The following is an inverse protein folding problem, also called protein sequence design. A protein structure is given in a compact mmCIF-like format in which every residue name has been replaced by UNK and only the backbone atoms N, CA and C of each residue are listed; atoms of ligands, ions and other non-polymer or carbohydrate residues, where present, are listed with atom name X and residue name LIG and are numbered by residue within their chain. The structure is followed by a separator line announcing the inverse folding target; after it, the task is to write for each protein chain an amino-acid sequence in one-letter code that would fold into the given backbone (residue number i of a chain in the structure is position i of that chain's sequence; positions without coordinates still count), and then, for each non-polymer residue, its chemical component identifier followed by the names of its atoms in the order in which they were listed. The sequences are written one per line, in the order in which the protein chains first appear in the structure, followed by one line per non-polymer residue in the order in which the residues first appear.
data_IF_561496116562
#
_entry.id   IF_561496116562
#
_cell.length_a   1.000
_cell.length_b   1.000
_cell.length_c   1.000
_cell.angle_alpha   90.00
_cell.angle_beta   90.00
_cell.angle_gamma   90.00
#
_symmetry.space_group_name_H-M   'P 1'
#
loop_
_entity.id
_entity.type
_entity.pdbx_description
1 polymer ?
#
# COMPACT_ATOMS: atom_id res chain seq x y z
N UNK A 1 33.46 -28.31 -2.46
CA UNK A 1 32.39 -27.86 -2.46
C UNK A 1 30.77 -28.25 -1.56
N UNK A 2 30.74 -26.99 -1.79
CA UNK A 2 29.73 -26.72 0.17
C UNK A 2 28.73 -26.64 -0.46
N UNK A 3 27.71 -27.21 -0.42
CA UNK A 3 26.21 -26.99 -0.66
C UNK A 3 25.78 -25.54 -0.51
N UNK A 4 25.09 -24.49 -1.12
CA UNK A 4 24.26 -23.14 -0.62
C UNK A 4 22.80 -24.36 -0.29
N UNK A 5 22.50 -24.15 1.26
CA UNK A 5 21.32 -24.19 1.54
C UNK A 5 20.53 -23.13 1.37
N UNK A 6 19.39 -22.94 0.59
CA UNK A 6 18.78 -22.77 0.07
C UNK A 6 17.93 -21.70 1.92
N UNK A 7 18.01 -20.82 2.23
CA UNK A 7 17.72 -19.35 2.79
C UNK A 7 16.37 -19.78 3.17
N UNK A 8 15.77 -19.97 4.62
CA UNK A 8 14.45 -20.60 4.89
C UNK A 8 13.72 -19.40 4.87
N UNK A 9 12.72 -19.46 3.66
CA UNK A 9 11.07 -18.33 3.51
C UNK A 9 10.83 -18.29 4.84
N UNK A 10 11.17 -16.51 4.85
CA UNK A 10 11.06 -15.95 6.29
C UNK A 10 9.40 -16.15 6.36
N UNK A 11 9.30 -16.82 7.35
CA UNK A 11 7.67 -17.02 7.47
C UNK A 11 7.02 -16.17 7.71
N UNK A 12 6.01 -15.77 6.51
CA UNK A 12 5.31 -13.97 6.87
C UNK A 12 4.68 -14.35 8.33
N UNK A 13 4.69 -13.44 9.12
CA UNK A 13 4.38 -12.78 10.23
C UNK A 13 2.63 -13.07 9.99
N UNK A 14 1.90 -13.79 11.09
CA UNK A 14 1.10 -13.58 11.12
C UNK A 14 0.21 -12.22 11.87
N UNK A 15 -0.53 -11.71 10.77
CA UNK A 15 -1.34 -10.48 11.38
C UNK A 15 -2.21 -11.00 12.38
N UNK A 16 -2.12 -11.05 13.53
CA UNK A 16 -3.33 -11.47 14.09
C UNK A 16 -4.13 -10.03 14.61
N UNK A 17 -5.31 -10.02 13.23
CA UNK A 17 -6.07 -8.69 13.09
C UNK A 17 -7.11 -9.26 12.36
N UNK A 18 -8.19 -8.31 12.55
CA UNK A 18 -9.65 -8.16 11.27
C UNK A 18 -8.71 -7.88 10.21
N UNK A 19 -9.78 -7.33 9.07
CA UNK A 19 -9.44 -7.04 7.94
C UNK A 19 -9.43 -5.43 8.13
N UNK A 20 -10.23 -4.83 8.97
CA UNK A 20 -10.22 -3.65 9.57
C UNK A 20 -9.14 -3.59 10.36
N UNK A 21 -8.56 -4.11 10.81
CA UNK A 21 -7.45 -3.53 11.82
C UNK A 21 -5.99 -3.79 10.96
N UNK A 22 -6.45 -4.39 9.76
CA UNK A 22 -4.91 -4.93 8.71
C UNK A 22 -4.45 -3.38 7.93
N UNK A 23 -6.38 -3.22 7.28
CA UNK A 23 -6.32 -1.95 6.25
C UNK A 23 -5.72 -0.62 7.26
N UNK A 24 -6.36 -0.69 8.66
CA UNK A 24 -6.08 0.50 9.09
C UNK A 24 -4.29 0.65 9.45
N UNK A 25 -3.68 -0.45 9.83
CA UNK A 25 -2.56 -0.41 10.10
C UNK A 25 -1.82 -0.22 8.65
N UNK A 26 -1.95 -0.35 7.15
CA UNK A 26 -1.80 -0.14 5.62
C UNK A 26 -1.41 1.35 5.93
N UNK A 27 -2.96 1.46 5.79
CA UNK A 27 -2.81 3.33 5.36
C UNK A 27 -2.10 4.38 6.15
N UNK A 28 -1.74 3.46 7.55
CA UNK A 28 -0.73 4.42 8.42
C UNK A 28 0.08 4.24 8.19
N UNK A 29 1.00 3.05 7.77
CA UNK A 29 2.04 3.10 7.53
C UNK A 29 2.44 3.33 6.14
N UNK A 30 1.78 3.23 5.31
CA UNK A 30 1.77 4.09 4.52
C UNK A 30 2.08 5.25 4.03
N UNK A 31 1.22 5.95 4.77
CA UNK A 31 1.50 7.38 5.19
C UNK A 31 2.82 8.05 5.63
N UNK A 32 3.38 7.39 6.87
CA UNK A 32 4.41 7.44 7.76
C UNK A 32 5.66 6.92 6.51
N UNK A 33 5.05 5.74 5.79
CA UNK A 33 6.73 5.58 4.98
C UNK A 33 6.50 7.00 3.92
N UNK A 34 5.77 7.28 3.52
CA UNK A 34 5.22 8.27 2.28
C UNK A 34 5.96 9.56 2.98
N UNK A 35 5.33 9.93 4.18
CA UNK A 35 6.38 11.51 4.90
C UNK A 35 7.42 11.26 5.49
N UNK A 36 7.89 10.29 5.46
CA UNK A 36 9.60 10.10 6.19
C UNK A 36 10.11 9.73 4.77
N UNK A 37 9.65 9.43 3.31
CA UNK A 37 10.47 9.27 2.47
C UNK A 37 10.59 10.53 1.43
N UNK A 38 9.54 11.98 1.55
CA UNK A 38 9.19 12.90 1.05
C UNK A 38 9.88 13.63 -0.49
N UNK A 39 11.34 13.58 -0.05
CA UNK A 39 12.34 14.04 -0.89
C UNK A 39 12.37 12.50 -1.97
N UNK A 40 12.44 11.65 -1.39
CA UNK A 40 13.03 10.44 -2.01
C UNK A 40 11.51 10.45 -3.13
N UNK A 41 10.74 10.21 -2.69
CA UNK A 41 9.32 10.15 -3.53
C UNK A 41 8.94 11.35 -4.79
N UNK A 42 9.45 12.36 -4.67
CA UNK A 42 9.91 13.30 -5.45
C UNK A 42 10.63 13.50 -6.34
N UNK A 43 11.63 13.41 -6.01
CA UNK A 43 13.17 12.63 -6.77
C UNK A 43 12.57 12.05 -7.86
N UNK A 44 12.21 10.58 -7.57
CA UNK A 44 11.77 9.32 -8.31
C UNK A 44 11.06 9.96 -9.18
N UNK A 45 9.73 10.85 -9.13
CA UNK A 45 8.68 11.21 -9.98
C UNK A 45 9.27 12.20 -11.10
N UNK A 46 10.23 12.78 -10.42
CA UNK A 46 10.68 13.92 -11.33
C UNK A 46 11.49 12.97 -12.67
N UNK A 47 12.97 11.74 -11.99
CA UNK A 47 13.64 10.86 -12.72
C UNK A 47 12.07 10.13 -13.51
N UNK A 48 11.49 9.43 -13.63
CA UNK A 48 10.20 8.83 -14.13
C UNK A 48 9.78 9.86 -15.70
N UNK A 49 9.89 11.20 -15.20
CA UNK A 49 9.23 12.34 -15.84
C UNK A 49 10.75 12.37 -16.98
N UNK A 50 11.89 12.52 -16.63
CA UNK A 50 12.87 12.52 -17.51
C UNK A 50 13.61 11.55 -17.98
N UNK A 51 13.60 10.51 -17.49
CA UNK A 51 14.39 8.94 -17.68
C UNK A 51 13.11 7.87 -18.37
N UNK A 52 11.68 8.28 -18.16
CA UNK A 52 10.88 7.25 -18.25
C UNK A 52 11.21 5.41 -17.23
N UNK A 53 11.93 5.93 -16.48
CA UNK A 53 12.50 4.54 -15.52
C UNK A 53 11.06 5.36 -14.27
N UNK A 54 10.54 3.89 -14.03
CA UNK A 54 10.03 3.50 -12.65
C UNK A 54 10.38 2.97 -11.43
N UNK A 55 10.87 3.20 -10.70
CA UNK A 55 11.87 2.47 -9.67
C UNK A 55 10.63 2.05 -8.71
N UNK A 56 9.99 2.55 -8.42
CA UNK A 56 8.88 2.68 -7.47
C UNK A 56 7.68 1.31 -7.67
N UNK A 57 7.24 1.31 -9.04
CA UNK A 57 6.05 0.69 -9.55
C UNK A 57 7.00 -1.09 -9.97
N UNK A 58 8.26 -1.15 -10.30
CA UNK A 58 8.50 -2.27 -10.54
C UNK A 58 8.72 -3.34 -9.12
N UNK A 59 8.94 -2.65 -7.70
CA UNK A 59 8.69 -3.21 -6.16
C UNK A 59 7.48 -3.26 -5.96
N UNK A 60 6.12 -2.27 -6.17
CA UNK A 60 5.13 -2.22 -6.26
C UNK A 60 4.21 -3.43 -6.36
N UNK A 61 4.39 -4.37 -7.82
CA UNK A 61 3.46 -4.83 -8.49
C UNK A 61 3.45 -6.04 -7.79
N UNK A 62 3.88 -6.71 -7.45
CA UNK A 62 4.12 -8.27 -6.81
C UNK A 62 3.45 -8.19 -5.48
N UNK A 63 4.32 -6.84 -4.63
CA UNK A 63 3.56 -6.50 -3.15
C UNK A 63 2.26 -6.50 -3.45
N UNK A 64 1.55 -5.87 -4.61
CA UNK A 64 0.04 -5.88 -4.92
C UNK A 64 -0.76 -6.99 -4.98
N UNK A 65 -0.01 -7.97 -5.90
CA UNK A 65 -0.97 -9.07 -5.84
C UNK A 65 -0.96 -10.02 -4.55
N UNK A 66 0.30 -10.06 -4.01
CA UNK A 66 0.51 -10.73 -2.62
C UNK A 66 -0.69 -10.22 -1.53
N UNK A 67 -0.84 -9.07 -1.27
CA UNK A 67 -1.65 -7.94 -0.53
C UNK A 67 -3.12 -8.34 -0.80
N UNK A 68 -3.33 -7.86 -2.12
CA UNK A 68 -4.99 -8.31 -2.17
C UNK A 68 -5.39 -9.84 -1.83
N UNK A 69 -4.09 -10.69 -2.23
CA UNK A 69 -4.85 -11.99 -1.60
C UNK A 69 -4.81 -12.16 -0.21
N UNK A 70 -3.90 -11.89 0.54
CA UNK A 70 -3.87 -11.94 1.74
C UNK A 70 -4.94 -11.18 2.52
N UNK A 71 -5.74 -10.29 1.74
CA UNK A 71 -6.53 -9.19 2.27
C UNK A 71 -7.90 -9.85 2.30
N UNK A 72 -8.18 -10.46 0.65
CA UNK A 72 -9.21 -11.42 0.60
C UNK A 72 -9.31 -12.80 1.04
N UNK A 73 -8.59 -13.22 2.13
CA UNK A 73 -8.54 -14.02 2.95
C UNK A 73 -9.23 -13.50 4.04
N UNK A 74 -8.92 -12.67 4.88
CA UNK A 74 -9.45 -12.04 6.32
C UNK A 74 -11.23 -11.22 5.57
N UNK A 75 -11.61 -11.25 4.86
CA UNK A 75 -12.64 -10.74 4.21
C UNK A 75 -14.12 -11.53 4.55
N UNK A 76 -14.87 -11.06 5.40
CA UNK A 76 -16.23 -12.36 5.71
C UNK A 76 -16.32 -12.94 4.57
N UNK A 77 -16.87 -12.01 3.26
CA UNK A 77 -17.37 -13.07 2.45
C UNK A 77 -16.64 -13.99 1.60
N UNK A 78 -15.17 -14.09 2.37
CA UNK A 78 -14.34 -14.75 1.48
C UNK A 78 -13.74 -14.44 0.28
N UNK A 79 -12.80 -15.06 -0.09
CA UNK A 79 -12.41 -14.65 -1.61
C UNK A 79 -13.08 -14.69 -2.82
N UNK A 80 -13.02 -13.79 -3.58
CA UNK A 80 -13.73 -14.03 -5.05
C UNK A 80 -12.85 -12.97 -5.88
N UNK A 81 -13.46 -13.28 -7.58
CA UNK A 81 -12.50 -12.47 -8.13
C UNK A 81 -13.11 -10.87 -8.18
N UNK A 82 -13.80 -10.41 -7.77
CA UNK A 82 -14.54 -9.32 -7.65
C UNK A 82 -14.39 -8.63 -6.49
N UNK A 83 -13.88 -9.36 -5.25
CA UNK A 83 -13.14 -8.84 -3.87
C UNK A 83 -11.82 -8.78 -4.39
N UNK A 84 -11.32 -9.40 -4.87
CA UNK A 84 -9.62 -9.00 -5.79
C UNK A 84 -9.29 -7.94 -6.82
N UNK A 85 -10.57 -7.54 -7.02
CA UNK A 85 -10.35 -6.04 -7.96
C UNK A 85 -11.13 -5.32 -7.46
N UNK A 86 -11.49 -5.09 -6.46
CA UNK A 86 -12.10 -3.98 -5.90
C UNK A 86 -10.92 -3.39 -4.58
N UNK A 87 -10.17 -4.83 -4.38
CA UNK A 87 -8.93 -4.76 -2.81
C UNK A 87 -8.03 -4.13 -3.81
N UNK A 88 -7.62 -4.27 -5.19
CA UNK A 88 -6.62 -3.67 -6.09
C UNK A 88 -7.21 -2.50 -6.62
N UNK A 89 -8.55 -1.85 -6.59
CA UNK A 89 -8.64 -0.40 -6.64
C UNK A 89 -8.76 0.24 -5.40
N UNK A 90 -9.11 -0.37 -4.30
CA UNK A 90 -9.27 0.73 -3.42
C UNK A 90 -7.13 0.59 -3.14
N UNK A 91 -6.61 -0.08 -3.28
CA UNK A 91 -5.23 0.18 -2.48
C UNK A 91 -4.71 0.80 -3.57
N UNK A 92 -5.12 1.24 -5.11
CA UNK A 92 -4.73 2.23 -6.17
C UNK A 92 -4.93 3.57 -6.04
N UNK A 93 -6.44 3.77 -5.11
CA UNK A 93 -6.91 5.10 -4.67
C UNK A 93 -6.28 5.45 -3.80
N UNK A 94 -5.61 4.42 -2.47
CA UNK A 94 -4.88 5.13 -1.20
C UNK A 94 -3.70 5.80 -2.03
N UNK A 95 -3.17 5.00 -2.90
CA UNK A 95 -1.91 5.45 -3.41
C UNK A 95 -2.01 6.42 -4.18
N UNK A 96 -2.96 6.56 -4.84
CA UNK A 96 -3.16 8.03 -5.61
C UNK A 96 -3.48 9.16 -4.74
N UNK A 97 -4.17 8.91 -3.33
CA UNK A 97 -4.07 9.68 -2.67
C UNK A 97 -3.11 10.01 -1.83
N UNK A 98 -2.10 9.11 -1.42
CA UNK A 98 -0.99 9.45 -0.96
C UNK A 98 -0.04 10.42 -2.26
N UNK A 99 -0.23 10.23 -3.25
CA UNK A 99 0.41 10.79 -4.08
C UNK A 99 0.07 12.67 -4.63
N UNK A 100 -1.42 12.89 -4.42
CA UNK A 100 -1.85 13.99 -3.92
C UNK A 100 -1.41 14.56 -2.79
N UNK A 101 -1.33 14.12 -1.58
CA UNK A 101 -0.75 14.47 -1.00
C UNK A 101 1.26 14.57 -0.85
N UNK A 102 1.76 14.12 -1.62
CA UNK A 102 3.32 14.46 -1.72
C UNK A 102 3.09 15.97 -2.76
N UNK A 103 2.12 15.53 -3.62
CA UNK A 103 2.59 16.73 -4.49
C UNK A 103 1.92 18.10 -4.24
N UNK A 104 1.36 18.33 -3.26
CA UNK A 104 -0.09 19.18 -2.85
C UNK A 104 0.71 19.69 -1.73
N UNK A 105 1.33 20.62 -1.08
CA UNK A 105 1.98 20.54 0.59
C UNK A 105 0.81 21.30 1.66
N UNK A 106 -0.03 22.15 0.54
CA UNK A 106 -1.27 22.43 0.93
C UNK A 106 -2.52 22.33 0.93
N UNK A 107 -2.29 20.77 0.65
CA UNK A 107 -3.84 19.58 0.97
C UNK A 107 -4.44 19.92 1.63
N UNK A 108 -5.78 20.13 1.97
CA UNK A 108 -6.53 19.34 2.86
C UNK A 108 -6.61 18.52 4.09
N UNK A 109 -5.95 17.49 3.04
CA UNK A 109 -4.93 16.32 3.98
C UNK A 109 -3.47 15.87 4.02
N UNK A 110 -2.61 16.93 4.21
CA UNK A 110 -0.87 16.96 4.35
C UNK A 110 -0.36 15.29 4.54
N UNK A 111 0.74 15.02 4.50
CA UNK A 111 1.05 13.35 4.65
C UNK A 111 1.70 13.78 6.23
N UNK A 112 1.42 14.93 6.72
CA UNK A 112 1.57 14.81 8.30
C UNK A 112 0.45 15.41 8.99
N UNK A 113 -0.39 15.04 8.28
CA UNK A 113 -2.23 15.16 9.40
C UNK A 113 -2.25 13.42 9.49
N UNK A 114 -2.57 13.18 10.45
CA UNK A 114 -3.02 11.60 10.87
C UNK A 114 -4.34 11.71 10.76
N UNK A 115 -5.23 12.48 10.03
CA UNK A 115 -6.99 12.58 9.82
C UNK A 115 -6.49 11.95 8.76
N UNK A 116 -5.27 11.73 7.58
CA UNK A 116 -5.32 11.19 6.66
C UNK A 116 -5.59 9.56 6.44
N UNK A 117 -4.44 9.34 7.35
CA UNK A 117 -4.60 7.33 7.49
C UNK A 117 -6.23 6.92 8.21
N UNK A 118 -6.69 7.48 8.82
CA UNK A 118 -8.20 7.38 9.10
C UNK A 118 -8.98 7.31 8.10
N UNK A 119 -9.25 8.52 7.01
CA UNK A 119 -10.23 8.67 6.32
C UNK A 119 -9.61 7.52 4.89
N UNK A 120 -8.23 7.72 4.98
CA UNK A 120 -8.16 6.27 3.37
C UNK A 120 -8.38 5.11 3.93
N UNK A 121 -8.56 4.53 5.44
CA UNK A 121 -8.68 3.14 5.74
C UNK A 121 -10.06 3.26 5.91
N UNK A 122 -10.90 4.23 6.44
CA UNK A 122 -12.45 4.03 5.71
C UNK A 122 -12.84 3.99 4.28
N UNK A 123 -12.30 5.00 3.78
CA UNK A 123 -12.68 4.56 2.57
C UNK A 123 -12.48 3.53 1.53
N UNK A 124 -11.40 2.76 2.29
CA UNK A 124 -10.72 1.53 1.48
C UNK A 124 -11.84 0.58 1.97
N UNK A 125 -12.26 0.33 3.66
CA UNK A 125 -13.12 -0.65 4.06
C UNK A 125 -14.37 -0.44 3.16
N UNK A 126 -14.97 0.81 2.69
CA UNK A 126 -16.48 1.27 1.95
C UNK A 126 -16.58 0.26 1.39
N UNK A 127 -15.38 0.58 -0.15
CA UNK A 127 -14.46 0.09 -1.13
C UNK A 127 -14.89 -1.54 -1.67
N UNK A 128 -14.75 -1.75 -0.48
CA UNK A 128 -14.61 -3.92 -0.63
C UNK A 128 -15.32 -4.10 0.39
N UNK A 129 -16.18 -3.27 1.13
CA UNK A 129 -17.72 -3.79 1.92
C UNK A 129 -18.70 -5.00 1.00
#
# INVERSE_FOLDING_TARGET
MRGVQPAATAGCPAWPGTLEDTVHTLARDSRIWAYRNEGVLRASLVARVTTGEDPIRQLNRQYMIDLATRLARLHPAGPSQQLALRLRFAHQAMAGTLLFALINRESTFALSDRRLDLEMARSFLLTVA
#
